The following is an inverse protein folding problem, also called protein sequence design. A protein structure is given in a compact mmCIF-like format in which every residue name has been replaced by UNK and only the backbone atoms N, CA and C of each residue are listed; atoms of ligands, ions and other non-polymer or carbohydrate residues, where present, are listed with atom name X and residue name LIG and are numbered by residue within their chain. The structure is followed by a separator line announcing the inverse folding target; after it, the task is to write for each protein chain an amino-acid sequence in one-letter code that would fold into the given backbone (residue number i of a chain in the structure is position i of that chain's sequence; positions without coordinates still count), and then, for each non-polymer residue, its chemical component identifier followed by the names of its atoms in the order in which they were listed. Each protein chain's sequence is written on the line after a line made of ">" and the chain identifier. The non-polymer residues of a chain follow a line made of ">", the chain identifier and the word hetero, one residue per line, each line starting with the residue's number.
data_IF_581785492385
#
_entry.id   IF_581785492385
#
_cell.length_a   1.000
_cell.length_b   1.000
_cell.length_c   1.000
_cell.angle_alpha   90.00
_cell.angle_beta   90.00
_cell.angle_gamma   90.00
#
_symmetry.space_group_name_H-M   'P 1'
#
loop_
_entity.id
_entity.type
_entity.pdbx_description
1 polymer ?
#
# COMPACT_ATOMS: atom_id res chain seq x y z
N UNK A 1 -7.93 5.07 9.60
CA UNK A 1 -7.24 5.27 7.77
C UNK A 1 -6.97 6.66 7.32
N UNK A 2 -5.99 6.30 6.50
CA UNK A 2 -5.09 6.78 5.91
C UNK A 2 -5.93 7.53 4.91
N UNK A 3 -6.44 9.36 5.19
CA UNK A 3 -7.07 10.18 4.08
C UNK A 3 -6.61 10.59 2.65
N UNK A 4 -5.41 10.80 3.00
CA UNK A 4 -4.25 11.65 2.13
C UNK A 4 -3.47 10.22 2.06
N UNK A 5 -3.72 9.55 0.60
CA UNK A 5 -3.68 8.65 -0.37
C UNK A 5 -2.90 9.15 -1.34
N UNK A 6 -1.41 8.63 -1.56
CA UNK A 6 -0.50 8.89 -2.60
C UNK A 6 -0.82 7.95 -3.61
N UNK A 7 -0.95 8.20 -4.48
CA UNK A 7 -1.56 7.11 -5.84
C UNK A 7 -0.60 7.15 -6.55
N UNK A 8 -0.60 5.97 -7.63
CA UNK A 8 0.36 6.23 -8.87
C UNK A 8 -0.70 5.67 -10.14
N UNK A 9 -0.22 6.12 -11.62
CA UNK A 9 -0.58 5.21 -12.26
C UNK A 9 -0.28 4.02 -13.34
N UNK A 10 -0.77 3.56 -14.10
CA UNK A 10 -0.41 2.58 -14.68
C UNK A 10 0.36 2.54 -15.49
N UNK A 11 0.71 3.88 -16.34
CA UNK A 11 1.41 4.19 -17.17
C UNK A 11 3.02 4.68 -16.36
N UNK A 12 3.53 4.68 -15.33
CA UNK A 12 4.16 5.03 -14.51
C UNK A 12 4.80 3.99 -14.71
N UNK A 13 6.14 4.80 -15.01
CA UNK A 13 6.91 3.80 -14.60
C UNK A 13 7.78 2.85 -12.84
N UNK A 14 8.60 2.19 -13.19
CA UNK A 14 8.43 1.19 -11.75
C UNK A 14 9.50 1.97 -10.67
N UNK A 15 10.06 2.61 -11.85
CA UNK A 15 11.47 3.26 -10.96
C UNK A 15 10.93 4.57 -9.82
N UNK A 16 9.88 5.27 -10.54
CA UNK A 16 9.38 6.22 -9.79
C UNK A 16 8.53 5.70 -8.65
N UNK A 17 8.18 4.33 -8.49
CA UNK A 17 7.27 3.76 -7.51
C UNK A 17 8.65 3.44 -6.65
N UNK A 18 9.58 3.05 -6.60
CA UNK A 18 10.44 2.87 -6.00
C UNK A 18 11.27 3.73 -5.47
N UNK A 19 11.39 5.22 -5.39
CA UNK A 19 11.69 6.12 -5.11
C UNK A 19 10.54 6.99 -3.79
N UNK A 20 9.24 6.17 -4.47
CA UNK A 20 8.31 6.51 -3.49
C UNK A 20 8.20 5.77 -2.18
N UNK A 21 8.42 4.46 -2.55
CA UNK A 21 8.95 3.37 -1.28
C UNK A 21 9.92 3.89 -0.46
N UNK A 22 11.06 4.25 -0.94
CA UNK A 22 12.32 4.68 -0.34
C UNK A 22 12.18 6.05 0.04
N UNK A 23 11.81 7.09 -0.36
CA UNK A 23 12.06 8.54 0.64
C UNK A 23 10.45 8.85 1.59
N UNK A 24 9.25 8.28 0.94
CA UNK A 24 7.88 8.74 1.89
C UNK A 24 7.38 7.51 2.52
N UNK A 25 8.80 6.50 3.06
CA UNK A 25 8.33 5.42 4.12
C UNK A 25 6.74 4.81 3.40
N UNK A 26 6.48 4.99 3.10
CA UNK A 26 5.18 4.19 1.76
C UNK A 26 5.32 2.78 1.65
N UNK A 27 4.11 1.79 2.25
CA UNK A 27 4.66 0.09 1.60
C UNK A 27 3.70 -0.27 0.69
N UNK A 28 2.48 0.56 0.47
CA UNK A 28 1.55 0.16 -0.35
C UNK A 28 0.74 1.28 -1.34
N UNK A 29 0.74 1.46 -2.40
CA UNK A 29 0.03 2.15 -3.36
C UNK A 29 -0.89 1.63 -4.83
N UNK A 30 -1.90 2.51 -4.09
CA UNK A 30 -2.31 2.52 -5.03
C UNK A 30 -2.86 2.85 -6.46
N UNK A 31 -2.69 1.71 -7.54
CA UNK A 31 -3.09 2.38 -8.99
C UNK A 31 -4.28 2.86 -9.33
N UNK A 32 -4.39 4.18 -9.83
CA UNK A 32 -5.61 5.17 -10.23
C UNK A 32 -5.47 5.21 -11.44
N UNK A 33 -6.62 5.36 -12.22
CA UNK A 33 -6.30 5.71 -13.86
C UNK A 33 -7.84 5.88 -14.01
N UNK A 34 -7.75 7.90 -14.46
CA UNK A 34 -8.91 7.98 -14.63
C UNK A 34 -10.28 8.57 -13.89
N UNK A 35 -9.39 8.23 -12.15
CA UNK A 35 -10.26 8.38 -10.77
C UNK A 35 -10.63 7.12 -9.91
N UNK A 36 -10.47 6.29 -11.52
CA UNK A 36 -11.08 4.66 -10.89
C UNK A 36 -9.62 4.09 -10.27
N UNK A 37 -9.89 2.83 -9.31
CA UNK A 37 -8.47 2.16 -8.83
C UNK A 37 -8.58 1.22 -9.63
N UNK A 38 -7.47 0.96 -10.48
CA UNK A 38 -7.45 -0.39 -11.36
C UNK A 38 -6.46 -1.51 -10.79
N UNK A 39 -5.46 -1.21 -9.86
CA UNK A 39 -4.80 -2.06 -9.17
C UNK A 39 -4.31 -1.85 -7.73
N UNK A 40 -3.12 -2.39 -7.26
CA UNK A 40 -2.38 -1.91 -6.06
C UNK A 40 -1.10 -2.37 -6.04
N UNK A 41 0.03 -1.76 -5.62
CA UNK A 41 1.21 -2.18 -5.51
C UNK A 41 2.02 -2.09 -4.26
N UNK A 42 2.60 -3.42 -3.88
CA UNK A 42 3.82 -3.36 -2.38
C UNK A 42 4.57 -3.00 -2.84
N UNK A 43 5.76 -2.96 -1.67
CA UNK A 43 7.16 -2.81 -1.79
C UNK A 43 7.84 -4.18 -1.77
N UNK A 44 6.70 -5.09 -1.15
CA UNK A 44 6.95 -6.98 -1.32
C UNK A 44 7.22 -7.33 -2.92
N UNK A 45 6.00 -7.08 -3.68
CA UNK A 45 5.54 -6.65 -5.19
C UNK A 45 7.16 -6.58 -5.68
N UNK A 46 7.03 -5.56 -5.54
CA UNK A 46 8.55 -4.47 -6.42
C UNK A 46 9.56 -5.64 -5.77
N UNK A 47 10.19 -5.53 -4.45
CA UNK A 47 11.05 -6.68 -4.39
C UNK A 47 10.88 -7.55 -4.75
N UNK A 48 10.39 -8.45 -5.11
CA UNK A 48 10.01 -9.39 -5.87
C UNK A 48 10.45 -9.58 -7.56
N UNK A 49 10.08 -8.53 -8.26
CA UNK A 49 10.49 -8.06 -9.26
C UNK A 49 11.42 -7.74 -9.76
N UNK A 50 12.34 -6.93 -8.96
CA UNK A 50 13.80 -6.25 -8.95
C UNK A 50 14.74 -7.00 -8.68
N UNK A 51 14.24 -8.00 -7.52
CA UNK A 51 15.32 -9.23 -7.22
C UNK A 51 16.31 -8.28 -5.87
N UNK A 52 17.42 -8.97 -5.40
CA UNK A 52 18.17 -8.66 -3.97
C UNK A 52 18.67 -6.81 -4.50
N UNK A 53 18.74 -6.03 -3.26
CA UNK A 53 18.71 -4.92 -3.20
C UNK A 53 20.50 -4.58 -3.93
N UNK A 54 21.11 -5.26 -4.21
CA UNK A 54 22.44 -4.91 -4.95
C UNK A 54 22.23 -4.72 -6.42
N UNK A 55 21.24 -5.52 -6.67
CA UNK A 55 21.13 -5.50 -8.37
C UNK A 55 20.36 -4.39 -9.17
N UNK A 56 20.15 -3.10 -7.75
CA UNK A 56 19.64 -2.13 -8.26
C UNK A 56 20.64 -1.15 -8.55
N UNK A 57 22.23 -1.29 -7.47
CA UNK A 57 23.14 -0.18 -8.42
C UNK A 57 23.83 -0.82 -9.14
N UNK A 58 23.69 -2.00 -10.02
CA UNK A 58 24.27 -2.64 -11.48
C UNK A 58 23.70 -1.82 -12.29
N UNK A 59 22.78 -1.30 -12.43
CA UNK A 59 21.49 -0.22 -13.57
C UNK A 59 22.38 1.10 -13.75
N UNK A 60 23.19 1.46 -13.68
CA UNK A 60 23.98 2.75 -13.87
C UNK A 60 24.57 3.02 -15.04
N UNK A 61 23.89 3.29 -16.35
CA UNK A 61 23.76 3.56 -17.67
C UNK A 61 25.05 4.46 -17.33
N UNK A 62 25.88 4.49 -19.02
CA UNK A 62 27.14 4.96 -18.95
C UNK A 62 27.16 6.92 -19.02
N UNK A 63 25.87 7.28 -18.30
CA UNK A 63 25.71 8.86 -17.56
C UNK A 63 25.80 9.29 -16.53
N UNK A 64 25.98 7.86 -15.33
CA UNK A 64 25.79 7.77 -14.27
C UNK A 64 24.33 8.46 -13.66
N UNK A 65 23.30 7.87 -14.48
CA UNK A 65 21.95 8.08 -14.43
C UNK A 65 21.78 6.69 -13.75
N UNK A 66 21.10 6.61 -12.73
CA UNK A 66 20.48 5.32 -12.10
C UNK A 66 18.89 5.16 -12.67
N UNK A 67 19.03 4.21 -13.15
CA UNK A 67 17.67 3.26 -13.84
C UNK A 67 17.27 2.08 -13.33
N UNK A 68 16.16 2.09 -12.82
CA UNK A 68 15.88 0.76 -11.99
C UNK A 68 15.18 -0.18 -12.66
N UNK A 69 14.25 0.36 -13.50
CA UNK A 69 13.42 -0.30 -14.13
C UNK A 69 12.69 0.56 -15.16
N UNK A 70 12.45 -0.08 -16.59
CA UNK A 70 11.63 0.92 -17.63
C UNK A 70 10.00 0.78 -17.67
N UNK A 71 10.03 -0.44 -16.70
CA UNK A 71 8.82 -1.56 -16.55
C UNK A 71 7.91 -0.29 -16.55
N UNK A 72 6.18 -0.41 -17.12
CA UNK A 72 5.22 -0.21 -16.62
C UNK A 72 4.60 -0.40 -15.85
N UNK A 73 3.72 0.31 -14.52
CA UNK A 73 3.32 -0.42 -13.19
C UNK A 73 2.33 -1.42 -13.76
N UNK A 74 1.20 -0.73 -14.75
CA UNK A 74 -0.01 -1.91 -15.30
C UNK A 74 0.84 -3.29 -15.32
N UNK A 75 2.36 -3.49 -16.01
CA UNK A 75 2.49 -4.89 -16.04
C UNK A 75 2.89 -5.67 -14.72
N UNK A 76 3.24 -5.04 -14.08
CA UNK A 76 3.24 -5.23 -12.53
C UNK A 76 2.19 -5.44 -10.96
N UNK A 77 1.75 -4.23 -11.43
CA UNK A 77 0.32 -4.00 -10.28
C UNK A 77 -0.56 -5.55 -9.90
N UNK A 78 -1.22 -5.71 -8.84
CA UNK A 78 -2.09 -6.86 -9.02
C UNK A 78 -3.20 -5.92 -9.37
N UNK A 79 -4.05 -6.99 -9.79
CA UNK A 79 -5.72 -7.23 -10.28
C UNK A 79 -6.29 -7.17 -9.02
N UNK A 80 -7.68 -7.06 -9.44
CA UNK A 80 -8.74 -7.82 -8.95
C UNK A 80 -8.86 -7.46 -7.22
N UNK A 81 -8.33 -5.63 -6.89
CA UNK A 81 -8.19 -5.20 -5.72
C UNK A 81 -9.47 -5.63 -4.99
N UNK A 82 -9.42 -6.12 -3.45
CA UNK A 82 -10.47 -5.99 -2.49
C UNK A 82 -10.84 -5.05 -1.82
N UNK A 83 -11.78 -4.26 -1.75
CA UNK A 83 -11.85 -2.86 -1.39
C UNK A 83 -12.92 -2.54 -0.11
N UNK A 84 -13.11 -2.49 0.64
CA UNK A 84 -14.40 -1.55 1.51
C UNK A 84 -14.65 -0.47 1.64
N UNK A 85 -16.15 -0.05 1.90
CA UNK A 85 -16.72 1.10 2.07
C UNK A 85 -15.94 1.62 3.26
N UNK A 86 -16.32 3.07 3.69
CA UNK A 86 -16.12 3.74 4.30
C UNK A 86 -16.95 3.40 5.87
N UNK A 87 -17.93 2.63 5.99
CA UNK A 87 -19.02 2.42 7.00
C UNK A 87 -18.36 1.13 7.68
N UNK A 88 -17.27 0.55 7.20
CA UNK A 88 -17.13 -1.09 7.23
C UNK A 88 -16.13 -0.86 8.82
N UNK A 89 -16.27 -1.81 9.33
CA UNK A 89 -15.63 -1.52 10.99
C UNK A 89 -14.41 -1.98 10.80
N UNK A 90 -13.57 -1.56 11.60
CA UNK A 90 -11.95 -2.10 11.50
C UNK A 90 -11.62 -3.42 11.84
N UNK A 91 -12.42 -3.81 12.99
CA UNK A 91 -12.88 -5.63 12.97
C UNK A 91 -13.08 -6.08 11.94
N UNK A 92 -13.19 -5.55 10.95
CA UNK A 92 -14.42 -6.08 9.61
C UNK A 92 -13.06 -6.24 8.87
N UNK A 93 -12.14 -4.78 8.61
CA UNK A 93 -11.31 -5.11 7.45
C UNK A 93 -10.00 -5.51 8.46
N UNK A 94 -9.85 -5.51 9.53
CA UNK A 94 -8.63 -6.81 10.16
C UNK A 94 -9.04 -7.91 9.57
N UNK A 95 -9.95 -8.40 9.73
CA UNK A 95 -10.58 -9.92 9.41
C UNK A 95 -10.46 -10.39 8.08
N UNK A 96 -10.88 -9.24 6.71
CA UNK A 96 -10.50 -9.72 5.96
C UNK A 96 -8.26 -9.86 5.53
N UNK A 97 -8.30 -8.54 5.64
CA UNK A 97 -6.50 -8.88 5.84
C UNK A 97 -6.29 -9.90 6.22
N UNK A 98 -6.47 -10.35 7.62
CA UNK A 98 -6.10 -11.78 8.02
C UNK A 98 -6.20 -12.76 7.06
N UNK A 99 -7.68 -12.87 6.71
CA UNK A 99 -8.23 -13.89 6.07
C UNK A 99 -7.31 -14.70 4.00
N UNK A 100 -7.43 -12.97 3.95
CA UNK A 100 -6.68 -13.01 2.81
C UNK A 100 -5.42 -12.71 2.71
N UNK A 101 -4.49 -12.35 3.22
CA UNK A 101 -3.00 -11.91 3.90
C UNK A 101 -2.15 -10.89 3.05
N UNK A 102 -3.47 -9.97 2.92
CA UNK A 102 -3.27 -8.79 2.11
C UNK A 102 -2.55 -7.59 3.89
N UNK A 103 -1.81 -6.71 3.24
CA UNK A 103 -1.66 -5.55 4.18
C UNK A 103 -1.82 -4.53 3.99
N UNK A 104 -3.05 -4.40 3.59
CA UNK A 104 -3.57 -2.80 2.86
C UNK A 104 -5.12 -2.74 1.88
N UNK A 105 -6.01 -2.44 2.30
CA UNK A 105 -7.33 -2.13 1.79
C UNK A 105 -7.84 -0.95 1.35
N UNK A 106 -7.83 -0.53 0.16
CA UNK A 106 -8.35 0.79 -0.21
C UNK A 106 -9.49 1.04 0.30
N UNK A 107 -10.16 2.22 0.37
CA UNK A 107 -11.75 2.56 1.12
C UNK A 107 -12.17 3.19 -0.15
N UNK A 108 -13.29 2.70 -0.54
CA UNK A 108 -13.73 3.36 -1.52
C UNK A 108 -15.30 3.88 -1.08
N UNK A 109 -15.76 5.16 -1.95
CA UNK A 109 -16.65 5.85 -1.73
C UNK A 109 -16.94 6.64 -2.94
N UNK A 110 -18.53 5.81 -3.25
CA UNK A 110 -19.09 6.25 -4.45
C UNK A 110 -17.88 5.85 -5.70
N UNK A 111 -17.43 5.08 -6.01
CA UNK A 111 -16.52 4.34 -7.11
C UNK A 111 -14.85 5.12 -7.13
N UNK A 112 -14.87 5.98 -6.26
CA UNK A 112 -13.89 7.15 -5.56
C UNK A 112 -12.91 6.79 -4.09
N UNK A 113 -11.39 6.55 -4.41
CA UNK A 113 -10.87 5.98 -3.32
C UNK A 113 -11.03 6.94 -2.59
N UNK A 114 -11.37 6.94 -1.38
CA UNK A 114 -11.52 7.91 0.00
C UNK A 114 -10.56 7.84 0.98
N UNK A 115 -9.69 7.01 0.67
CA UNK A 115 -8.63 6.75 2.03
C UNK A 115 -7.99 5.05 1.45
N UNK A 116 -7.02 4.74 2.69
CA UNK A 116 -6.32 3.66 2.66
C UNK A 116 -6.46 2.62 3.84
N UNK A 117 -6.65 1.59 4.51
CA UNK A 117 -6.22 1.08 6.04
C UNK A 117 -5.26 0.00 5.27
N UNK A 118 -4.07 0.22 6.33
CA UNK A 118 -2.98 -0.88 6.13
C UNK A 118 -2.64 -1.55 7.65
N UNK A 119 -1.77 -2.78 7.50
CA UNK A 119 -1.31 -3.26 9.04
C UNK A 119 -0.94 -2.41 9.69
N UNK A 120 -0.20 -2.03 9.56
CA UNK A 120 -0.07 -0.43 10.58
C UNK A 120 -1.06 -0.15 11.40
N UNK A 121 -1.91 0.92 10.44
CA UNK A 121 -3.34 1.15 10.79
C UNK A 121 -4.17 0.37 12.22
N UNK A 122 -3.97 -1.40 12.00
CA UNK A 122 -4.97 -1.87 12.26
C UNK A 122 -3.80 -2.10 13.63
N UNK A 123 -2.64 -2.52 13.75
CA UNK A 123 -1.83 -2.52 14.80
C UNK A 123 -2.00 -1.38 15.99
N UNK A 124 -1.69 -0.35 15.44
CA UNK A 124 -2.13 1.24 16.32
C UNK A 124 -3.56 0.56 16.71
N UNK A 125 -4.53 0.51 16.21
CA UNK A 125 -5.94 0.38 16.71
C UNK A 125 -5.92 -0.80 17.34
N UNK A 126 -5.22 -1.80 17.91
CA UNK A 126 -4.87 -2.73 18.65
C UNK A 126 -4.60 -2.51 19.88
N UNK A 127 -3.20 -1.65 19.92
CA UNK A 127 -2.67 -1.39 20.98
C UNK A 127 -3.81 -0.18 21.59
N UNK A 128 -4.33 0.79 21.18
CA UNK A 128 -4.96 1.62 21.37
C UNK A 128 -6.17 1.18 22.53
N UNK A 129 -6.79 -0.10 21.49
CA UNK A 129 -7.80 -0.87 22.43
C UNK A 129 -7.45 -1.75 23.59
N UNK A 130 -6.44 -2.34 23.27
CA UNK A 130 -5.92 -2.96 24.57
C UNK A 130 -5.25 -2.02 25.86
N UNK A 131 -4.86 -0.79 25.61
CA UNK A 131 -4.62 0.11 26.79
C UNK A 131 -5.95 0.76 27.39
N UNK A 132 -6.86 1.03 26.85
CA UNK A 132 -8.31 1.24 27.27
C UNK A 132 -8.84 0.30 27.76
N UNK A 133 -8.61 -1.07 27.50
CA UNK A 133 -9.42 -2.18 28.56
C UNK A 133 -8.71 -2.73 29.62
N UNK A 134 -7.41 -1.94 29.56
CA UNK A 134 -6.60 -2.42 31.16
C UNK A 134 -7.20 -1.26 32.26
N UNK A 135 -7.21 0.07 31.21
CA UNK A 135 -7.42 1.70 32.36
C UNK A 135 -8.83 1.20 33.02
N UNK A 136 -9.74 0.11 32.20
CA UNK A 136 -11.20 -0.10 32.79
C UNK A 136 -10.77 -1.77 33.80
N UNK A 137 -9.63 -2.05 33.36
CA UNK A 137 -9.71 -3.55 34.58
C UNK A 137 -9.07 -2.96 36.03
N UNK A 138 -8.10 -1.98 36.00
CA UNK A 138 -7.34 -1.27 36.77
C UNK A 138 -8.46 -0.13 37.37
N UNK A 139 -9.66 0.06 37.07
CA UNK A 139 -10.75 0.46 37.26
C UNK A 139 -11.89 -0.07 38.73
N UNK A 140 -11.86 -1.29 37.95
CA UNK A 140 -12.67 -2.47 38.59
C UNK A 140 -11.79 -3.15 39.65
#
# INVERSE_FOLDING_TARGET
>A
MTKKVITIGPEDNVDRVFFLFHFESIRHLPVVEKGKLVGMLSDRDLKKILGPRKNYRAEKDGRGTMSISSRKIKTIMRRGVITIGPEEKAADAAAIMAKRKIGALPVMKNDKLAGIITATDILRAFVKLTQELEKLGRSM
#
